data_IF_813900992440
#
_entry.id   IF_813900992440
#
_cell.length_a   1.000
_cell.length_b   1.000
_cell.length_c   1.000
_cell.angle_alpha   90.00
_cell.angle_beta   90.00
_cell.angle_gamma   90.00
#
_symmetry.space_group_name_H-M   'P 1'
#
loop_
_entity.id
_entity.type
_entity.pdbx_description
1 polymer ?
#
# COMPACT_ATOMS: atom_id res chain seq x y z
N UNK A 1 -22.13 -14.02 -21.51
CA UNK A 1 -21.53 -13.60 -20.56
C UNK A 1 -20.32 -12.72 -21.68
N UNK A 2 -20.15 -11.23 -21.05
CA UNK A 2 -19.07 -11.03 -21.76
C UNK A 2 -17.68 -11.76 -21.06
N UNK A 3 -16.90 -11.27 -21.79
CA UNK A 3 -15.35 -12.04 -21.07
C UNK A 3 -14.85 -10.98 -20.52
N UNK A 4 -14.13 -11.32 -19.04
CA UNK A 4 -13.55 -10.55 -18.72
C UNK A 4 -12.47 -9.80 -18.85
N UNK A 5 -12.06 -8.52 -18.62
CA UNK A 5 -10.94 -8.10 -18.96
C UNK A 5 -9.68 -8.36 -18.39
N UNK A 6 -9.00 -8.74 -19.30
CA UNK A 6 -8.03 -9.61 -18.47
C UNK A 6 -7.17 -8.15 -17.89
N UNK A 7 -6.82 -8.25 -16.66
CA UNK A 7 -6.13 -7.46 -15.90
C UNK A 7 -5.17 -6.40 -16.80
N UNK A 8 -4.95 -5.34 -16.52
CA UNK A 8 -4.10 -4.32 -17.22
C UNK A 8 -2.70 -4.66 -16.78
N UNK A 9 -1.64 -5.01 -17.26
CA UNK A 9 -0.56 -5.31 -17.54
C UNK A 9 0.32 -3.73 -16.19
N UNK A 10 1.03 -4.03 -15.40
CA UNK A 10 1.53 -2.74 -14.40
C UNK A 10 2.55 -2.12 -15.56
N UNK A 11 2.52 -0.80 -15.51
CA UNK A 11 3.53 0.16 -16.20
C UNK A 11 4.35 0.61 -15.84
N UNK A 12 5.54 0.23 -16.63
CA UNK A 12 6.92 0.23 -16.12
C UNK A 12 7.91 1.52 -16.70
N UNK A 13 8.66 2.12 -16.00
CA UNK A 13 9.18 3.25 -16.39
C UNK A 13 8.44 4.73 -16.60
N UNK A 14 7.14 4.64 -16.16
CA UNK A 14 6.43 5.70 -16.25
C UNK A 14 6.40 6.49 -15.16
N UNK A 15 6.19 7.73 -14.96
CA UNK A 15 6.15 8.48 -13.71
C UNK A 15 5.54 8.31 -13.21
N UNK A 16 5.63 8.48 -11.43
CA UNK A 16 4.22 7.93 -10.60
C UNK A 16 3.87 9.31 -9.94
N UNK A 17 2.48 9.26 -9.27
CA UNK A 17 2.08 10.43 -8.43
C UNK A 17 1.87 9.82 -7.29
N UNK A 18 1.52 9.73 -6.32
CA UNK A 18 1.25 9.31 -4.66
C UNK A 18 0.36 10.35 -4.22
N UNK A 19 -0.82 10.58 -4.29
CA UNK A 19 -2.52 11.25 -3.63
C UNK A 19 -3.11 10.61 -2.76
N UNK A 20 -2.43 10.72 -1.14
CA UNK A 20 -3.09 9.82 -0.49
C UNK A 20 -3.55 10.68 0.39
N UNK A 21 -3.48 12.18 0.61
CA UNK A 21 -3.44 13.58 0.80
C UNK A 21 -5.10 13.95 0.25
N UNK A 22 -5.11 14.00 -0.86
CA UNK A 22 -6.37 14.28 -1.50
C UNK A 22 -6.21 13.93 -3.06
N UNK A 23 -6.80 13.63 -3.59
CA UNK A 23 -6.46 14.00 -5.40
C UNK A 23 -6.76 14.99 -5.89
N UNK A 24 -5.82 15.21 -7.09
CA UNK A 24 -5.47 16.58 -7.97
C UNK A 24 -5.30 15.84 -9.35
N UNK A 25 -5.37 16.97 -10.22
CA UNK A 25 -4.90 17.12 -11.55
C UNK A 25 -3.56 16.29 -11.28
N UNK A 26 -2.93 15.56 -11.75
CA UNK A 26 -1.60 14.72 -11.62
C UNK A 26 -0.81 15.31 -12.43
N UNK A 27 0.74 15.82 -12.42
CA UNK A 27 1.60 16.26 -12.75
C UNK A 27 1.40 16.13 -14.74
N UNK A 28 1.86 16.65 -15.44
CA UNK A 28 2.24 16.47 -17.01
C UNK A 28 3.28 15.31 -17.04
N UNK A 29 2.97 14.24 -18.01
CA UNK A 29 3.70 13.11 -18.06
C UNK A 29 3.17 11.86 -16.46
N UNK A 30 2.96 12.11 -16.23
CA UNK A 30 2.42 10.97 -15.41
C UNK A 30 1.72 9.82 -15.78
N UNK A 31 1.53 9.18 -15.52
CA UNK A 31 1.18 7.54 -16.13
C UNK A 31 0.94 6.41 -15.41
N UNK A 32 0.80 6.74 -13.95
CA UNK A 32 0.35 6.00 -12.81
C UNK A 32 0.14 6.96 -11.78
N UNK A 33 -1.26 6.81 -11.16
CA UNK A 33 -0.97 7.41 -9.83
C UNK A 33 -1.85 6.71 -9.01
N UNK A 34 -1.19 6.73 -7.66
CA UNK A 34 -1.91 6.27 -6.47
C UNK A 34 -3.16 7.30 -5.72
N UNK A 35 -4.46 6.43 -5.38
CA UNK A 35 -5.18 7.57 -4.80
C UNK A 35 -6.05 6.55 -4.06
N UNK A 36 -6.52 7.03 -2.31
CA UNK A 36 -6.89 6.45 -1.65
C UNK A 36 -8.31 6.00 -1.92
N UNK A 37 -8.74 4.80 -1.49
CA UNK A 37 -10.32 4.25 -1.75
C UNK A 37 -10.96 4.40 -1.86
N UNK A 38 -11.12 5.62 -0.95
CA UNK A 38 -12.67 6.49 -1.47
C UNK A 38 -12.23 7.98 -2.63
N UNK A 39 -11.60 7.89 -2.88
CA UNK A 39 -11.06 9.01 -3.89
C UNK A 39 -11.53 8.12 -5.76
N UNK A 40 -11.66 8.94 -6.57
CA UNK A 40 -12.01 8.63 -8.06
C UNK A 40 -10.54 8.15 -8.79
N UNK A 41 -10.83 7.29 -9.37
CA UNK A 41 -9.67 6.87 -10.02
C UNK A 41 -9.35 8.56 -11.36
N UNK A 42 -7.99 8.35 -12.18
CA UNK A 42 -7.91 9.28 -13.23
C UNK A 42 -8.01 8.89 -13.77
N UNK A 43 -9.23 9.38 -15.12
CA UNK A 43 -9.31 8.83 -16.49
C UNK A 43 -7.94 8.96 -17.23
N UNK A 44 -8.13 8.16 -17.76
CA UNK A 44 -6.85 7.86 -18.95
C UNK A 44 -5.16 7.23 -18.61
N UNK A 45 -4.99 7.16 -17.15
CA UNK A 45 -3.98 6.66 -16.37
C UNK A 45 -4.25 5.46 -15.85
N UNK A 46 -3.06 4.95 -15.09
CA UNK A 46 -3.25 3.62 -14.14
C UNK A 46 -3.36 4.11 -13.09
N UNK A 47 -4.07 3.06 -12.23
CA UNK A 47 -4.68 3.63 -11.09
C UNK A 47 -4.82 2.72 -10.00
N UNK A 48 -3.95 2.97 -9.21
CA UNK A 48 -3.73 2.05 -7.75
C UNK A 48 -4.64 2.63 -6.57
N UNK A 49 -5.54 1.49 -6.56
CA UNK A 49 -6.65 1.97 -4.96
C UNK A 49 -5.43 1.58 -4.04
N UNK A 50 -5.05 2.61 -2.98
CA UNK A 50 -4.51 2.83 -1.88
C UNK A 50 -5.96 2.11 -0.90
N UNK A 51 -5.82 0.92 -0.03
CA UNK A 51 -6.57 -0.02 0.69
C UNK A 51 -5.53 -0.28 2.18
N UNK A 52 -5.78 -0.07 3.39
CA UNK A 52 -5.36 -0.19 4.61
C UNK A 52 -5.83 -1.38 4.63
N UNK A 53 -4.42 -2.76 4.71
CA UNK A 53 -5.42 -3.99 4.46
C UNK A 53 -5.09 -4.60 6.27
N UNK A 54 -4.45 -3.99 7.05
CA UNK A 54 -3.92 -4.80 8.03
C UNK A 54 -3.89 -3.71 9.08
N UNK A 55 -4.10 -2.41 9.24
CA UNK A 55 -4.68 -1.26 10.52
C UNK A 55 -6.07 -1.14 10.37
N UNK A 56 -6.95 -0.53 10.38
CA UNK A 56 -8.38 0.18 10.77
C UNK A 56 -7.90 1.68 10.04
N UNK A 57 -8.57 2.01 9.50
CA UNK A 57 -8.68 3.52 9.19
C UNK A 57 -9.38 4.47 10.33
N UNK A 58 -8.49 5.47 10.59
CA UNK A 58 -9.08 6.47 11.68
C UNK A 58 -10.88 6.81 12.13
N UNK A 59 -11.42 7.05 10.47
CA UNK A 59 -12.63 7.25 11.08
C UNK A 59 -13.89 6.18 10.91
N UNK A 60 -13.31 4.53 10.69
CA UNK A 60 -14.18 3.21 11.38
C UNK A 60 -13.58 2.90 12.41
N UNK A 61 -12.29 3.23 13.55
CA UNK A 61 -12.07 3.32 14.52
C UNK A 61 -12.75 2.50 15.70
N UNK A 62 -14.03 3.22 15.42
CA UNK A 62 -15.34 3.84 16.68
C UNK A 62 -16.08 2.57 16.12
N UNK A 63 -16.58 2.34 14.83
CA UNK A 63 -17.42 0.94 14.38
C UNK A 63 -16.22 -0.37 14.65
N UNK A 64 -15.25 -0.65 14.23
CA UNK A 64 -14.27 -1.83 14.71
C UNK A 64 -14.27 -1.84 15.99
N UNK A 65 -14.73 -1.13 17.17
CA UNK A 65 -14.45 -1.53 18.63
C UNK A 65 -15.76 -2.08 18.53
N UNK A 66 -16.61 -1.15 18.37
CA UNK A 66 -18.03 -1.63 18.74
C UNK A 66 -18.91 -3.42 18.47
N UNK A 67 -17.99 -3.63 17.14
CA UNK A 67 -19.23 -4.06 15.82
C UNK A 67 -18.29 -5.19 15.92
N UNK A 68 -16.62 -5.32 15.58
CA UNK A 68 -15.84 -6.07 14.93
C UNK A 68 -14.23 -6.07 16.06
N UNK A 69 -15.03 -6.23 17.62
CA UNK A 69 -13.81 -6.11 18.65
C UNK A 69 -13.06 -7.10 18.85
N UNK A 70 -13.00 -8.62 18.39
CA UNK A 70 -12.61 -9.60 18.49
C UNK A 70 -11.19 -9.71 17.50
N UNK A 71 -11.63 -8.74 15.65
CA UNK A 71 -10.81 -9.05 14.87
C UNK A 71 -10.15 -7.93 15.04
N UNK A 72 -9.57 -6.69 16.23
CA UNK A 72 -8.98 -5.81 16.69
C UNK A 72 -7.86 -6.58 17.60
N UNK A 73 -6.49 -6.76 17.18
CA UNK A 73 -5.51 -6.71 17.76
C UNK A 73 -5.15 -6.19 19.35
N UNK A 74 -5.35 -7.34 20.17
CA UNK A 74 -5.68 -6.68 22.01
C UNK A 74 -4.40 -7.19 22.45
N UNK A 75 -3.80 -6.40 23.67
CA UNK A 75 -2.78 -6.92 24.74
C UNK A 75 -3.29 -7.44 25.73
N UNK A 76 -2.73 -8.07 26.86
CA UNK A 76 -2.96 -9.17 27.90
C UNK A 76 -4.04 -8.65 28.76
N UNK A 77 -4.07 -7.42 28.78
CA UNK A 77 -5.45 -6.66 29.27
C UNK A 77 -6.29 -6.06 28.68
N UNK A 78 -6.67 -6.79 27.28
CA UNK A 78 -7.65 -6.54 26.45
C UNK A 78 -7.94 -5.26 25.82
N UNK A 79 -7.01 -4.39 25.67
CA UNK A 79 -6.61 -2.98 25.52
C UNK A 79 -6.00 -3.44 23.72
N UNK A 80 -6.68 -2.38 22.86
CA UNK A 80 -6.31 -2.34 21.34
C UNK A 80 -4.71 -2.31 21.56
N UNK A 81 -4.22 -2.94 20.79
CA UNK A 81 -2.79 -2.60 20.52
C UNK A 81 -2.50 -1.67 19.20
N UNK A 82 -2.26 -0.76 19.55
CA UNK A 82 -2.16 0.97 18.52
C UNK A 82 -0.47 0.95 18.01
N UNK A 83 -0.43 1.74 17.11
CA UNK A 83 0.94 1.87 16.44
C UNK A 83 0.97 3.45 16.29
N UNK A 84 2.29 3.62 17.57
CA UNK A 84 2.79 5.06 17.80
C UNK A 84 2.68 6.21 17.18
N UNK A 85 2.53 5.54 15.87
CA UNK A 85 2.80 6.75 14.60
C UNK A 85 1.77 6.90 14.09
N UNK A 86 0.44 6.00 14.25
CA UNK A 86 -0.83 6.30 13.49
C UNK A 86 -2.28 5.65 15.07
N UNK A 87 -1.97 6.59 15.91
CA UNK A 87 -2.43 6.01 17.25
C UNK A 87 -4.30 6.10 17.18
N UNK A 88 -4.82 6.60 16.31
CA UNK A 88 -6.04 6.74 15.94
C UNK A 88 -6.56 5.43 14.85
N UNK A 89 -5.42 4.73 14.24
CA UNK A 89 -5.44 3.17 14.07
C UNK A 89 -5.57 1.95 14.51
N UNK A 90 -6.20 1.20 14.32
CA UNK A 90 -6.01 -0.52 14.88
C UNK A 90 -5.50 -1.03 14.82
N UNK A 91 -4.62 -2.15 14.91
CA UNK A 91 -3.96 -3.09 14.51
C UNK A 91 -4.86 -4.15 13.98
N UNK A 92 -5.06 -5.05 13.06
CA UNK A 92 -5.81 -5.90 12.49
C UNK A 92 -5.30 -7.34 13.47
N UNK A 93 -6.19 -8.26 13.92
CA UNK A 93 -5.76 -9.70 14.51
C UNK A 93 -5.58 -10.54 13.61
N UNK A 94 -4.41 -10.62 12.95
CA UNK A 94 -3.93 -11.34 11.38
C UNK A 94 -3.76 -12.84 11.97
N UNK A 95 -3.37 -13.03 13.71
CA UNK A 95 -3.35 -14.22 14.51
C UNK A 95 -3.50 -15.84 13.82
N UNK A 96 -4.85 -15.94 13.66
CA UNK A 96 -5.82 -17.18 13.42
C UNK A 96 -6.50 -16.84 12.19
N UNK A 97 -6.65 -18.15 11.06
CA UNK A 97 -7.12 -18.51 10.13
C UNK A 97 -8.74 -17.52 9.80
N UNK A 98 -9.41 -17.99 10.78
CA UNK A 98 -10.90 -17.81 11.18
C UNK A 98 -11.08 -15.89 11.32
N UNK A 99 -10.34 -15.75 11.75
CA UNK A 99 -9.81 -13.92 12.19
C UNK A 99 -9.48 -13.33 10.54
N UNK A 100 -8.67 -13.82 10.10
CA UNK A 100 -7.96 -13.04 8.96
C UNK A 100 -9.06 -13.43 7.58
N UNK A 101 -9.49 -14.61 7.47
CA UNK A 101 -10.88 -14.80 6.55
C UNK A 101 -12.01 -13.25 6.57
N UNK A 102 -12.13 -13.63 8.17
CA UNK A 102 -13.60 -12.24 8.40
C UNK A 102 -12.99 -10.88 7.81
N UNK A 103 -11.51 -10.67 8.45
CA UNK A 103 -11.00 -9.68 8.02
C UNK A 103 -10.99 -9.31 6.35
N UNK A 104 -10.58 -10.36 5.95
CA UNK A 104 -10.31 -10.24 4.47
C UNK A 104 -11.83 -10.30 3.96
N UNK A 105 -13.38 -10.67 4.05
CA UNK A 105 -14.16 -10.56 3.86
C UNK A 105 -14.65 -8.56 4.28
N UNK A 106 -14.02 -7.91 5.16
CA UNK A 106 -14.86 -6.96 4.93
C UNK A 106 -14.17 -5.56 3.93
N UNK A 107 -12.61 -6.26 4.21
CA UNK A 107 -11.59 -5.38 3.45
C UNK A 107 -12.09 -5.99 1.87
N UNK A 108 -12.15 -7.10 1.38
CA UNK A 108 -12.42 -7.45 0.37
C UNK A 108 -13.63 -6.50 -0.15
N UNK A 109 -14.77 -5.92 0.09
CA UNK A 109 -16.20 -4.99 -0.15
C UNK A 109 -15.36 -3.93 -0.63
N UNK A 110 -14.41 -3.10 0.04
CA UNK A 110 -13.50 -2.16 -0.21
C UNK A 110 -12.61 -2.23 -1.71
N UNK A 111 -12.34 -3.54 -1.73
CA UNK A 111 -11.59 -4.41 -2.96
C UNK A 111 -12.06 -4.21 -4.09
N UNK A 112 -13.74 -4.84 -3.82
CA UNK A 112 -14.67 -4.52 -4.98
C UNK A 112 -15.34 -3.32 -5.40
N UNK A 113 -15.63 -2.51 -4.09
CA UNK A 113 -15.70 -0.78 -4.67
C UNK A 113 -14.59 -0.40 -5.40
N UNK A 114 -13.18 -0.59 -5.33
CA UNK A 114 -11.76 -0.10 -5.98
C UNK A 114 -11.76 -0.74 -7.68
N UNK A 115 -12.14 -2.18 -7.75
CA UNK A 115 -12.66 -1.86 -9.15
C UNK A 115 -13.85 -2.01 -9.98
N UNK A 116 -14.93 -1.58 -9.21
CA UNK A 116 -15.85 -1.21 -9.54
C UNK A 116 -15.85 0.60 -10.13
N UNK A 117 -15.17 1.25 -9.51
CA UNK A 117 -14.71 2.44 -9.76
C UNK A 117 -13.67 2.16 -10.60
N UNK A 118 -13.20 1.33 -10.98
CA UNK A 118 -12.08 1.39 -12.21
C UNK A 118 -10.88 1.76 -12.45
N UNK A 119 -10.58 1.31 -11.35
CA UNK A 119 -9.23 1.17 -10.56
C UNK A 119 -8.67 -0.09 -11.23
N UNK A 120 -6.75 0.22 -11.69
CA UNK A 120 -6.52 -0.92 -12.24
C UNK A 120 -5.83 -2.35 -11.69
N UNK A 121 -5.18 -1.52 -10.36
CA UNK A 121 -4.89 -2.29 -8.86
C UNK A 121 -4.91 -2.14 -7.74
N UNK A 122 -4.56 -2.87 -6.64
CA UNK A 122 -4.53 -2.49 -5.33
C UNK A 122 -3.32 -2.33 -5.00
N UNK A 123 -2.71 -1.50 -3.62
CA UNK A 123 -1.71 -1.79 -2.58
C UNK A 123 -2.43 -2.15 -1.62
N UNK A 124 -1.94 -2.67 -0.72
CA UNK A 124 -2.35 -3.42 1.00
C UNK A 124 -1.42 -2.54 1.90
N UNK A 125 -1.51 -1.59 2.30
CA UNK A 125 -0.90 -0.71 3.59
C UNK A 125 -0.80 -1.70 4.33
N UNK A 126 0.57 -0.78 5.41
CA UNK A 126 0.46 -1.58 6.72
C UNK A 126 0.91 -3.32 7.14
N UNK A 127 1.50 -3.43 5.83
CA UNK A 127 1.59 -5.37 5.97
C UNK A 127 2.39 -5.84 6.35
N UNK A 128 3.50 -4.70 7.43
CA UNK A 128 4.02 -5.04 7.90
C UNK A 128 4.24 -4.63 9.39
N UNK A 129 2.82 -4.43 9.81
CA UNK A 129 2.11 -3.92 11.22
C UNK A 129 2.70 -5.09 12.12
N UNK A 130 2.94 -6.31 12.10
CA UNK A 130 3.45 -7.76 12.55
C UNK A 130 4.56 -7.25 13.44
N UNK A 131 5.32 -5.93 13.08
CA UNK A 131 7.03 -5.18 13.53
C UNK A 131 6.12 -3.90 14.70
N UNK A 132 4.82 -3.86 14.55
CA UNK A 132 4.18 -2.96 15.95
C UNK A 132 3.62 -3.30 16.56
N UNK A 133 3.25 -5.05 16.56
CA UNK A 133 2.46 -5.56 17.46
C UNK A 133 2.55 -6.19 18.83
N UNK A 134 4.17 -5.63 19.29
CA UNK A 134 4.68 -6.22 20.28
C UNK A 134 4.73 -7.90 20.54
N UNK A 135 5.05 -8.22 19.50
CA UNK A 135 5.29 -9.72 19.59
C UNK A 135 4.18 -10.68 19.64
N UNK A 136 2.93 -9.58 19.06
CA UNK A 136 2.05 -11.06 19.16
C UNK A 136 1.70 -11.33 17.59
N UNK A 137 1.96 -10.83 16.34
CA UNK A 137 1.58 -11.17 15.29
C UNK A 137 2.95 -11.18 14.85
N UNK A 138 3.63 -12.16 13.84
CA UNK A 138 4.38 -12.58 13.05
C UNK A 138 4.13 -12.12 11.53
N UNK A 139 5.43 -12.04 10.69
CA UNK A 139 5.36 -12.14 9.50
C UNK A 139 4.61 -13.29 8.89
N UNK A 140 4.80 -14.36 9.06
CA UNK A 140 3.81 -15.65 8.68
C UNK A 140 2.29 -15.01 9.01
N UNK A 141 1.72 -14.87 9.68
CA UNK A 141 0.41 -14.21 10.19
C UNK A 141 0.50 -13.16 9.17
N UNK A 142 1.08 -12.03 8.96
CA UNK A 142 1.04 -10.90 7.91
C UNK A 142 0.57 -11.57 6.41
N UNK A 143 1.29 -12.26 6.04
CA UNK A 143 1.55 -13.46 4.98
C UNK A 143 0.94 -13.86 4.53
N UNK A 144 0.21 -14.98 5.62
CA UNK A 144 -1.37 -15.32 5.48
C UNK A 144 -2.44 -14.38 5.36
N UNK A 145 -2.27 -13.25 5.68
CA UNK A 145 -3.55 -12.31 5.34
C UNK A 145 -3.49 -11.54 4.04
N UNK A 146 -2.28 -11.55 3.47
CA UNK A 146 -1.77 -11.17 2.72
C UNK A 146 -2.23 -12.13 1.15
N UNK A 147 -2.19 -13.17 1.30
CA UNK A 147 -2.11 -14.30 0.26
C UNK A 147 -3.86 -14.31 0.01
N UNK A 148 -4.73 -13.73 1.25
CA UNK A 148 -6.13 -13.80 1.33
C UNK A 148 -6.68 -12.64 0.42
N UNK A 149 -5.58 -11.74 0.23
CA UNK A 149 -6.34 -10.19 0.02
C UNK A 149 -5.62 -9.92 -1.27
N UNK A 150 -4.65 -10.71 -1.83
CA UNK A 150 -4.23 -10.83 -3.01
C UNK A 150 -5.18 -11.31 -4.05
N UNK A 151 -5.93 -12.90 -3.63
CA UNK A 151 -6.97 -13.41 -4.18
C UNK A 151 -8.07 -12.89 -4.40
N UNK A 152 -8.24 -11.76 -3.26
CA UNK A 152 -9.18 -10.97 -3.62
C UNK A 152 -9.15 -10.53 -4.78
N UNK A 153 -8.10 -9.31 -4.60
CA UNK A 153 -7.82 -8.57 -6.01
C UNK A 153 -7.76 -9.14 -7.19
N UNK A 154 -7.19 -10.35 -7.27
CA UNK A 154 -7.01 -11.03 -8.60
C UNK A 154 -8.87 -11.42 -8.99
N UNK A 155 -9.74 -11.70 -7.81
CA UNK A 155 -10.82 -12.46 -8.51
C UNK A 155 -11.89 -10.72 -9.09
N UNK A 156 -11.16 -9.80 -8.59
CA UNK A 156 -11.76 -8.62 -9.56
C UNK A 156 -10.62 -8.01 -9.93
N UNK A 157 -9.74 -8.82 -11.14
CA UNK A 157 -8.79 -8.71 -12.22
C UNK A 157 -8.41 -7.09 -11.46
N UNK A 158 -7.91 -6.91 -10.53
CA UNK A 158 -6.93 -6.06 -10.20
C UNK A 158 -5.34 -6.84 -10.16
N UNK A 159 -4.90 -6.08 -10.22
CA UNK A 159 -3.22 -6.32 -9.53
C UNK A 159 -3.25 -6.18 -7.95
N UNK A 160 -2.33 -6.69 -7.23
CA UNK A 160 -1.63 -6.52 -6.28
C UNK A 160 -0.67 -6.04 -6.07
N UNK A 161 -0.42 -5.25 -5.09
CA UNK A 161 0.79 -4.30 -4.75
C UNK A 161 1.40 -4.66 -3.04
N UNK A 162 2.62 -5.55 -3.13
CA UNK A 162 3.39 -5.47 -1.64
C UNK A 162 3.81 -4.01 -1.39
N UNK A 163 3.44 -3.69 -0.31
CA UNK A 163 3.48 -2.17 0.43
C UNK A 163 4.94 -2.63 1.61
N UNK A 164 5.83 -2.06 1.24
CA UNK A 164 7.04 -2.23 1.82
C UNK A 164 7.46 -3.74 2.05
N UNK A 165 7.58 -3.98 3.79
CA UNK A 165 8.05 -5.48 3.91
C UNK A 165 9.41 -6.15 2.94
N UNK A 166 10.38 -5.77 3.22
CA UNK A 166 11.44 -6.51 2.34
C UNK A 166 11.67 -8.10 2.63
N UNK A 167 11.37 -8.21 3.91
CA UNK A 167 11.88 -9.44 4.95
C UNK A 167 10.62 -10.66 4.23
N UNK A 168 10.00 -10.16 3.24
CA UNK A 168 9.07 -11.35 2.46
C UNK A 168 9.99 -11.71 1.24
N UNK A 169 11.30 -10.80 0.97
CA UNK A 169 11.83 -11.50 -0.27
C UNK A 169 10.60 -11.94 -1.65
N UNK A 170 11.15 -13.34 -2.47
CA UNK A 170 10.56 -13.87 -3.37
C UNK A 170 9.02 -14.26 -2.80
N UNK A 171 8.79 -14.49 -1.44
CA UNK A 171 7.69 -15.26 -1.02
C UNK A 171 6.67 -14.40 -1.26
N UNK A 172 6.52 -12.84 -1.26
CA UNK A 172 5.67 -11.51 -1.37
C UNK A 172 5.21 -11.82 -3.07
N UNK A 173 6.15 -12.14 -3.84
CA UNK A 173 5.50 -12.80 -5.45
C UNK A 173 4.90 -14.66 -5.24
N UNK A 174 5.71 -15.03 -4.55
CA UNK A 174 5.11 -16.75 -4.90
C UNK A 174 4.46 -17.23 -4.17
N UNK A 175 4.33 -16.40 -2.81
CA UNK A 175 3.72 -17.16 -2.02
C UNK A 175 2.18 -16.00 -1.84
N UNK A 176 2.31 -15.29 -1.33
CA UNK A 176 1.22 -14.32 -1.32
C UNK A 176 0.29 -13.68 -3.16
N UNK A 177 1.63 -13.74 -3.96
CA UNK A 177 1.02 -13.68 -5.35
C UNK A 177 0.99 -12.07 -5.76
N UNK A 178 1.56 -11.35 -5.15
CA UNK A 178 1.89 -10.10 -5.26
C UNK A 178 2.39 -9.84 -6.98
N UNK A 179 2.08 -8.43 -7.59
CA UNK A 179 2.48 -8.19 -8.65
C UNK A 179 3.36 -7.37 -8.64
N UNK A 180 3.63 -5.97 -8.26
CA UNK A 180 4.39 -5.39 -7.98
C UNK A 180 4.60 -4.88 -6.56
N UNK A 181 5.97 -3.95 -6.19
CA UNK A 181 6.12 -3.10 -5.23
C UNK A 181 6.02 -1.82 -4.96
N UNK A 182 5.57 -1.14 -3.94
CA UNK A 182 5.17 -0.08 -3.46
C UNK A 182 6.28 0.36 -2.13
N UNK A 183 7.29 1.11 -2.63
CA UNK A 183 8.29 1.34 -1.20
C UNK A 183 8.10 2.49 -0.51
N UNK A 184 8.33 2.91 -0.18
CA UNK A 184 9.01 4.15 1.43
C UNK A 184 9.97 3.88 1.52
N UNK A 185 10.62 5.04 0.40
CA UNK A 185 11.89 5.38 1.55
C UNK A 185 13.11 4.55 1.34
N UNK A 186 13.08 3.95 0.19
CA UNK A 186 13.83 2.52 -0.16
C UNK A 186 15.21 3.05 -0.90
N UNK A 187 15.41 4.27 -0.63
CA UNK A 187 17.00 4.94 -0.84
C UNK A 187 17.59 5.07 0.07
N UNK A 188 16.36 6.05 0.97
CA UNK A 188 17.11 6.11 2.54
C UNK A 188 17.41 5.24 2.97
N UNK A 189 16.84 3.66 3.10
CA UNK A 189 17.00 2.49 3.63
C UNK A 189 17.81 1.93 2.95
N UNK A 190 18.78 1.94 1.73
CA UNK A 190 19.73 1.61 1.28
C UNK A 190 18.49 -0.27 0.72
N UNK A 191 17.33 -0.05 0.49
CA UNK A 191 16.37 -1.39 0.30
C UNK A 191 16.12 -1.52 -1.12
N UNK A 192 16.40 -0.77 -2.58
CA UNK A 192 15.83 -0.78 -3.45
C UNK A 192 16.21 -2.18 -3.84
N UNK A 193 17.24 -2.66 -3.86
CA UNK A 193 17.81 -4.03 -4.69
C UNK A 193 16.55 -4.73 -4.40
N UNK A 194 16.22 -4.71 -2.94
CA UNK A 194 15.61 -5.57 -2.09
C UNK A 194 13.58 -5.91 -2.75
N UNK A 195 13.47 -5.39 -3.40
CA UNK A 195 12.54 -4.83 -4.01
C UNK A 195 12.20 -5.24 -5.65
N UNK A 196 13.46 -4.75 -6.78
CA UNK A 196 13.80 -4.75 -8.16
C UNK A 196 14.15 -6.34 -8.10
N UNK A 197 15.53 -6.97 -7.06
CA UNK A 197 15.42 -8.04 -7.37
C UNK A 197 14.06 -9.34 -7.71
N UNK A 198 13.36 -8.95 -7.08
CA UNK A 198 11.95 -10.00 -6.33
C UNK A 198 10.61 -9.16 -7.58
N UNK A 199 10.92 -8.22 -7.94
CA UNK A 199 9.87 -7.50 -9.04
C UNK A 199 10.34 -6.93 -10.40
N UNK A 200 11.64 -6.60 -10.34
CA UNK A 200 11.85 -6.45 -11.51
C UNK A 200 11.59 -4.65 -11.68
N UNK A 201 11.22 -4.13 -13.21
CA UNK A 201 10.55 -3.31 -13.52
C UNK A 201 9.73 -2.65 -12.57
N UNK A 202 8.80 -3.39 -11.96
CA UNK A 202 7.18 -3.38 -10.95
C UNK A 202 7.58 -3.13 -10.00
N UNK A 203 8.23 -1.49 -9.85
CA UNK A 203 8.51 -1.08 -8.08
C UNK A 203 8.50 0.06 -8.53
N UNK A 204 7.80 1.16 -7.59
CA UNK A 204 7.88 2.57 -7.83
C UNK A 204 8.05 3.11 -5.96
N UNK A 205 9.30 3.64 -5.98
CA UNK A 205 9.74 4.33 -4.61
C UNK A 205 9.13 5.56 -4.47
N UNK A 206 8.62 5.85 -3.09
CA UNK A 206 8.38 7.02 -2.71
C UNK A 206 9.26 7.30 -1.53
N UNK A 207 9.99 9.09 -1.85
CA UNK A 207 10.91 9.20 -1.20
C UNK A 207 10.12 10.77 -0.30
N UNK A 208 10.63 11.03 1.11
CA UNK A 208 9.68 12.04 1.15
C UNK A 208 11.06 13.05 1.80
N UNK A 209 10.83 14.55 1.71
CA UNK A 209 11.32 15.72 1.63
C UNK A 209 11.73 16.16 3.14
N UNK A 210 11.37 15.19 4.41
CA UNK A 210 11.45 15.87 5.62
C UNK A 210 12.84 14.24 6.10
N UNK A 211 12.98 13.10 5.23
CA UNK A 211 14.04 12.33 5.83
C UNK A 211 14.68 11.94 4.50
N UNK A 212 14.79 13.09 3.68
CA UNK A 212 16.04 12.58 1.93
C UNK A 212 17.25 12.30 2.58
N UNK A 213 17.94 11.09 2.31
CA UNK A 213 19.77 11.12 2.18
C UNK A 213 20.49 12.13 0.94
N UNK A 214 20.92 13.31 1.90
CA UNK A 214 21.80 14.41 1.15
C UNK A 214 20.77 14.75 0.33
N UNK A 215 19.37 14.94 0.39
CA UNK A 215 18.45 16.05 -0.18
C UNK A 215 17.69 15.32 -1.39
N UNK A 216 16.94 16.24 -2.49
CA UNK A 216 16.45 15.69 -3.95
C UNK A 216 17.12 15.01 -5.13
N UNK A 217 18.32 16.53 -5.46
CA UNK A 217 19.35 15.77 -6.28
C UNK A 217 20.24 14.52 -5.68
N UNK A 218 20.87 13.88 -4.77
CA UNK A 218 21.14 13.32 -4.42
C UNK A 218 20.03 11.81 -4.58
N UNK A 219 18.91 11.65 -3.90
CA UNK A 219 17.85 11.01 -4.32
C UNK A 219 17.39 10.29 -5.71
N UNK A 220 18.04 11.83 -6.71
CA UNK A 220 17.53 11.61 -8.03
C UNK A 220 19.26 10.82 -8.80
N UNK A 221 19.65 11.38 -8.45
CA UNK A 221 21.51 10.73 -8.92
C UNK A 221 21.58 9.13 -8.48
N UNK A 222 20.82 8.98 -8.03
CA UNK A 222 21.20 7.39 -6.86
C UNK A 222 20.90 5.88 -8.02
N UNK A 223 21.54 5.35 -8.70
CA UNK A 223 21.94 4.63 -9.64
C UNK A 223 20.77 3.21 -9.20
N UNK A 224 20.84 2.57 -7.90
CA UNK A 224 20.02 1.68 -7.60
C UNK A 224 18.86 1.57 -7.49
N UNK A 225 18.06 3.00 -7.77
CA UNK A 225 16.63 3.27 -7.30
C UNK A 225 15.71 2.66 -8.20
N UNK A 226 14.71 2.73 -8.44
CA UNK A 226 13.71 2.30 -9.05
C UNK A 226 13.59 3.43 -9.82
N UNK A 227 13.09 3.27 -10.86
CA UNK A 227 12.90 4.28 -12.63
C UNK A 227 11.89 4.83 -12.12
N UNK A 228 10.66 4.76 -11.25
CA UNK A 228 9.56 5.47 -10.74
C UNK A 228 9.67 5.38 -9.36
N UNK A 229 10.82 6.51 -9.20
CA UNK A 229 10.90 7.07 -7.74
C UNK A 229 10.68 8.50 -8.00
N UNK A 230 9.45 8.60 -7.30
CA UNK A 230 8.94 10.13 -6.70
C UNK A 230 9.25 10.33 -5.21
N UNK A 231 9.62 11.86 -5.55
CA UNK A 231 9.88 12.58 -4.08
C UNK A 231 8.57 13.54 -3.64
N UNK A 232 8.08 13.10 -2.44
CA UNK A 232 6.48 14.22 -2.28
C UNK A 232 7.38 14.89 -0.46
N UNK A 233 5.74 15.33 -0.13
CA UNK A 233 5.89 15.73 1.08
C UNK A 233 5.68 14.71 1.87
N UNK A 234 5.22 14.23 3.02
CA UNK A 234 5.06 13.38 4.05
C UNK A 234 3.79 12.92 4.08
N UNK A 235 2.72 14.70 3.95
CA UNK A 235 1.27 14.46 4.28
C UNK A 235 0.68 14.66 2.92
N UNK A 236 1.16 13.73 1.79
CA UNK A 236 0.98 13.91 0.55
C UNK A 236 -0.34 14.88 -0.35
N UNK A 237 -0.08 15.93 0.37
CA UNK A 237 -0.94 17.09 0.15
C UNK A 237 -1.33 17.81 -1.31
N UNK A 238 -2.77 17.98 -1.47
CA UNK A 238 -2.57 18.06 -2.95
C UNK A 238 -2.17 19.67 -3.37
N UNK A 239 -1.78 19.90 -5.07
CA UNK A 239 -1.42 21.02 -5.08
C UNK A 239 -1.95 22.21 -5.14
N UNK A 240 -1.64 22.74 -4.37
CA UNK A 240 -1.94 24.56 -3.67
C UNK A 240 -1.94 24.02 -2.55
N UNK A 241 -2.03 23.11 -1.56
CA UNK A 241 -2.14 22.83 -0.56
C UNK A 241 -0.66 23.61 0.30
N UNK A 242 -0.53 24.10 1.23
CA UNK A 242 0.86 24.13 1.84
C UNK A 242 1.61 22.96 2.48
N UNK A 243 3.17 23.31 1.94
CA UNK A 243 3.66 21.74 1.99
C UNK A 243 3.72 21.00 0.80
N UNK A 244 3.17 21.18 0.06
CA UNK A 244 2.86 20.29 -1.54
C UNK A 244 4.62 20.45 -1.80
N UNK A 245 4.70 19.38 -2.21
CA UNK A 245 6.24 18.83 -2.56
C UNK A 245 5.75 17.71 -3.87
N UNK A 246 6.46 18.02 -5.11
CA UNK A 246 6.36 16.62 -6.02
C UNK A 246 7.80 16.72 -7.15
N UNK A 247 8.58 15.85 -6.92
CA UNK A 247 9.45 15.49 -7.97
C UNK A 247 9.91 14.49 -8.35
N UNK A 248 9.45 13.80 -9.71
CA UNK A 248 10.28 12.68 -9.65
C UNK A 248 11.62 12.91 -10.70
N UNK A 249 12.07 11.79 -9.97
CA UNK A 249 12.91 11.18 -10.23
C UNK A 249 13.40 9.67 -11.60
#
# INVERSE_FOLDING_TARGET
>A
MPAAAAATAFPVGVKVDYQLGGAYDPPNGVGLVVRDSTAEPEPGLYNVCYVNGFQTQPQDRELWLQQRRDLVLTDGRGRPVVDPGWPDELILDTSKADKRARIAAIIGETVRVCAESGFDAVEFDNLDSYTRSNGRLSLENNLAMATELVAIAHRHDLLAGQKNTTELGARGRDQAGFDFAVAEECVRWDECSAYTSVYGQRVFDVEYTDDLPGGVEQVCRTADRPAATLIRDRDLVPVGEPGYFYRHC
#
